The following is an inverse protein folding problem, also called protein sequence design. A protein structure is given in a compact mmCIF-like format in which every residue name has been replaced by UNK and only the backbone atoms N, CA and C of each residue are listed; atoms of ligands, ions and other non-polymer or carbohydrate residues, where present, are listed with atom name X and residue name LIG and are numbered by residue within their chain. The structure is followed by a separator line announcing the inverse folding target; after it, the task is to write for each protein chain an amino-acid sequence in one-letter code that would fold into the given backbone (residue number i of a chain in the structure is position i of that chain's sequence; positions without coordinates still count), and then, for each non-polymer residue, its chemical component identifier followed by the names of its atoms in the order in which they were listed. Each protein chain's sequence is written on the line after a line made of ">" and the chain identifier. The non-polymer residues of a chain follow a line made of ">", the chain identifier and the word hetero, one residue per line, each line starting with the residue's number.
data_IF_254707975280
#
_entry.id   IF_254707975280
#
_cell.length_a   1.000
_cell.length_b   1.000
_cell.length_c   1.000
_cell.angle_alpha   90.00
_cell.angle_beta   90.00
_cell.angle_gamma   90.00
#
_symmetry.space_group_name_H-M   'P 1'
#
loop_
_entity.id
_entity.type
_entity.pdbx_description
1 polymer ?
#
# COMPACT_ATOMS: atom_id res chain seq x y z
N UNK A 1 -3.36 -9.81 4.30
CA UNK A 1 -2.54 -8.75 4.05
C UNK A 1 -3.00 -7.61 3.32
N UNK A 2 -3.27 -6.16 3.68
CA UNK A 2 -3.64 -5.32 2.63
C UNK A 2 -2.40 -4.49 2.46
N UNK A 3 -2.39 -3.91 1.36
CA UNK A 3 -1.43 -3.17 0.84
C UNK A 3 -2.41 -1.93 0.28
N UNK A 4 -2.21 -0.49 1.05
CA UNK A 4 -2.69 0.39 0.53
C UNK A 4 -1.21 1.22 0.25
N UNK A 5 -2.03 1.81 -1.45
CA UNK A 5 -1.30 2.96 -2.05
C UNK A 5 -2.46 4.07 -2.17
N UNK A 6 -1.48 5.53 -2.43
CA UNK A 6 -2.29 6.76 -2.74
C UNK A 6 -2.92 6.36 -4.21
N UNK A 7 -4.27 6.80 -3.83
CA UNK A 7 -5.12 6.86 -5.14
C UNK A 7 -4.24 7.87 -6.37
N UNK A 8 -4.55 7.72 -7.65
CA UNK A 8 -4.35 8.85 -8.38
C UNK A 8 -5.88 9.14 -9.31
N UNK A 9 -5.75 10.11 -10.19
CA UNK A 9 -7.01 10.37 -10.59
C UNK A 9 -7.26 9.63 -11.86
N UNK A 10 -8.52 8.43 -12.09
CA UNK A 10 -8.15 7.84 -13.34
C UNK A 10 -8.18 8.64 -14.48
N UNK A 11 -8.18 9.74 -14.90
CA UNK A 11 -7.80 10.44 -15.95
C UNK A 11 -6.56 10.32 -16.33
N UNK A 12 -5.31 10.29 -15.06
CA UNK A 12 -3.79 10.26 -15.67
C UNK A 12 -3.55 8.79 -16.16
N UNK A 13 -4.51 8.06 -15.15
CA UNK A 13 -4.13 6.54 -15.32
C UNK A 13 -4.37 5.78 -17.08
N UNK A 14 -5.64 6.76 -17.67
CA UNK A 14 -6.26 6.59 -19.03
C UNK A 14 -5.60 7.40 -20.15
N UNK A 15 -4.44 8.45 -19.65
CA UNK A 15 -3.41 9.32 -19.99
C UNK A 15 -2.21 8.53 -20.24
N UNK A 16 -1.95 7.40 -19.64
CA UNK A 16 -0.89 6.18 -19.90
C UNK A 16 0.26 6.42 -18.51
N UNK A 17 -0.53 7.34 -17.41
CA UNK A 17 0.72 6.64 -16.30
C UNK A 17 1.21 5.81 -15.65
N UNK A 18 2.29 5.17 -15.76
CA UNK A 18 1.95 3.76 -15.06
C UNK A 18 2.35 3.54 -14.20
N UNK A 19 1.80 4.36 -12.87
CA UNK A 19 1.75 3.91 -11.55
C UNK A 19 0.77 3.17 -11.28
N UNK A 20 -0.39 2.75 -11.94
CA UNK A 20 -1.01 1.46 -11.44
C UNK A 20 -0.46 0.08 -11.91
N UNK A 21 0.43 0.04 -12.57
CA UNK A 21 0.84 -0.95 -13.15
C UNK A 21 2.26 -1.66 -12.77
N UNK A 22 2.90 0.04 -12.22
CA UNK A 22 4.00 -0.49 -10.94
C UNK A 22 3.50 -1.02 -9.76
N UNK A 23 2.30 -0.38 -9.34
CA UNK A 23 1.59 -0.45 -7.82
C UNK A 23 1.75 -2.03 -8.09
N UNK A 24 0.50 -2.55 -9.04
CA UNK A 24 0.29 -3.96 -9.59
C UNK A 24 1.89 -4.94 -9.12
N UNK A 25 2.69 -4.36 -10.15
CA UNK A 25 3.77 -5.10 -9.87
C UNK A 25 4.38 -5.52 -9.34
N UNK A 26 4.41 -4.23 -7.74
CA UNK A 26 5.26 -4.24 -6.48
C UNK A 26 4.14 -5.50 -5.91
N UNK A 27 3.20 -5.28 -5.60
CA UNK A 27 2.09 -6.33 -4.99
C UNK A 27 2.31 -7.78 -5.60
N UNK A 28 2.29 -8.19 -6.97
CA UNK A 28 3.23 -9.53 -7.03
C UNK A 28 4.34 -10.15 -6.91
N UNK A 29 5.12 -8.96 -6.51
CA UNK A 29 6.27 -9.06 -5.95
C UNK A 29 6.83 -9.25 -4.68
N UNK A 30 5.89 -8.62 -4.28
CA UNK A 30 5.52 -8.77 -2.35
C UNK A 30 4.84 -10.09 -2.17
N UNK A 31 3.82 -10.53 -2.99
CA UNK A 31 3.28 -12.16 -2.47
C UNK A 31 4.23 -13.30 -2.79
N UNK A 32 4.55 -12.90 -4.12
CA UNK A 32 5.91 -13.98 -3.89
C UNK A 32 6.53 -14.39 -2.81
N UNK A 33 7.14 -13.30 -1.84
CA UNK A 33 7.92 -13.69 -0.69
C UNK A 33 7.21 -14.48 0.54
N UNK A 34 5.61 -14.05 0.35
CA UNK A 34 4.72 -14.63 1.50
C UNK A 34 4.37 -15.58 1.51
N UNK A 35 4.18 -16.51 2.81
CA UNK A 35 3.41 -18.06 2.39
C UNK A 35 2.28 -17.64 1.73
N UNK A 36 1.64 -19.22 0.70
CA UNK A 36 0.56 -19.25 0.32
C UNK A 36 -0.40 -18.94 1.29
N UNK A 37 -0.99 -19.08 1.81
CA UNK A 37 -1.89 -18.85 3.42
C UNK A 37 -2.29 -17.49 3.27
N UNK A 38 -1.37 -16.89 3.15
CA UNK A 38 -1.44 -15.15 3.00
C UNK A 38 -2.10 -14.29 2.06
N UNK A 39 -3.53 -14.39 2.24
CA UNK A 39 -4.01 -13.49 1.51
C UNK A 39 -3.71 -12.01 1.16
N UNK A 40 -3.44 -11.51 0.10
CA UNK A 40 -2.89 -10.28 -0.42
C UNK A 40 -4.21 -9.38 -1.09
N UNK A 41 -4.42 -8.13 -0.56
CA UNK A 41 -5.61 -6.93 -0.84
C UNK A 41 -4.67 -5.81 -1.30
N UNK A 42 -4.51 -5.24 -2.48
CA UNK A 42 -4.48 -3.82 -2.98
C UNK A 42 -5.97 -3.28 -3.28
N UNK A 43 -5.32 -1.68 -2.42
CA UNK A 43 -6.64 -0.99 -1.97
C UNK A 43 -5.83 0.61 -2.07
N UNK A 44 -6.61 1.44 -2.61
CA UNK A 44 -6.30 3.25 -2.94
C UNK A 44 -6.97 3.45 -1.97
N UNK A 45 -6.32 4.66 -1.02
CA UNK A 45 -6.58 5.67 -0.20
C UNK A 45 -6.84 7.22 -0.85
N UNK A 46 -7.06 8.03 0.20
CA UNK A 46 -7.12 9.22 -0.03
C UNK A 46 -7.20 10.35 -1.37
N UNK A 47 -8.55 9.25 -1.73
CA UNK A 47 -9.30 9.89 -2.32
C UNK A 47 -9.92 11.32 -2.24
N UNK A 48 -9.77 12.38 -2.96
CA UNK A 48 -10.59 13.83 -2.99
C UNK A 48 -11.45 14.42 -3.22
N UNK A 49 -12.56 14.71 -3.29
CA UNK A 49 -13.64 15.32 -4.56
C UNK A 49 -13.82 14.65 -5.37
N UNK A 50 -15.17 14.53 -6.43
CA UNK A 50 -15.98 13.85 -7.04
C UNK A 50 -15.45 13.69 -8.13
N UNK A 51 -14.44 13.55 -8.13
CA UNK A 51 -14.01 12.82 -9.75
C UNK A 51 -13.94 11.41 -9.39
N UNK A 52 -13.36 10.89 -10.60
CA UNK A 52 -13.14 8.93 -10.54
C UNK A 52 -11.58 9.21 -10.29
N UNK A 53 -11.56 8.21 -9.20
CA UNK A 53 -10.31 7.95 -8.75
C UNK A 53 -10.22 6.60 -8.77
N UNK A 54 -8.99 5.78 -8.98
CA UNK A 54 -7.80 4.69 -9.28
C UNK A 54 -8.81 3.69 -7.65
N UNK A 55 -9.56 2.61 -8.44
CA UNK A 55 -9.96 1.92 -6.88
C UNK A 55 -9.77 0.09 -6.98
N UNK A 56 -10.10 -0.48 -6.12
CA UNK A 56 -11.01 0.01 -5.06
C UNK A 56 -10.53 0.44 -3.68
N UNK A 57 -11.60 1.70 -3.10
CA UNK A 57 -10.73 2.25 -1.81
C UNK A 57 -10.47 1.44 -0.74
N UNK A 58 -9.70 2.38 0.04
CA UNK A 58 -9.22 1.43 1.23
C UNK A 58 -10.09 1.14 2.19
N UNK A 59 -11.12 2.22 2.61
CA UNK A 59 -12.42 2.10 3.41
C UNK A 59 -13.27 0.92 3.00
N UNK A 60 -13.68 1.12 1.33
CA UNK A 60 -14.46 0.11 0.67
C UNK A 60 -13.92 -1.37 1.05
N UNK A 61 -12.38 -0.95 1.01
CA UNK A 61 -11.91 -2.37 0.81
C UNK A 61 -12.37 -3.27 2.63
N UNK A 62 -12.03 -2.48 3.15
CA UNK A 62 -12.47 -2.62 4.95
C UNK A 62 -13.13 -3.00 5.24
N UNK A 63 -14.78 -2.18 4.85
CA UNK A 63 -15.85 -2.62 5.52
C UNK A 63 -15.92 -4.12 4.55
N UNK A 64 -15.63 -4.22 3.30
CA UNK A 64 -15.40 -5.81 2.13
C UNK A 64 -15.28 -6.68 3.12
N UNK A 65 -14.14 -6.71 3.71
CA UNK A 65 -13.15 -8.01 4.51
C UNK A 65 -13.64 -8.11 5.78
N UNK A 66 -14.58 -7.12 6.23
CA UNK A 66 -14.94 -7.62 7.64
C UNK A 66 -16.18 -8.10 7.53
N UNK A 67 -17.22 -8.14 6.71
CA UNK A 67 -18.49 -8.52 5.84
C UNK A 67 -17.55 -10.03 5.32
N UNK A 68 -16.68 -10.27 5.23
CA UNK A 68 -16.10 -11.54 4.78
C UNK A 68 -15.93 -12.57 5.87
N UNK A 69 -15.75 -11.60 7.15
CA UNK A 69 -15.72 -12.19 8.73
C UNK A 69 -14.08 -12.45 9.08
N UNK A 70 -13.46 -11.50 8.02
CA UNK A 70 -12.00 -11.35 8.26
C UNK A 70 -11.48 -10.72 9.68
N UNK A 71 -10.75 -11.00 10.76
CA UNK A 71 -10.71 -10.42 12.02
C UNK A 71 -9.22 -10.40 12.51
N UNK A 72 -8.43 -10.59 11.39
CA UNK A 72 -6.65 -10.14 11.90
C UNK A 72 -6.63 -9.17 10.16
N UNK A 73 -6.43 -8.22 10.33
CA UNK A 73 -5.81 -7.29 9.18
C UNK A 73 -4.67 -6.45 9.68
N UNK A 74 -3.36 -6.72 8.49
CA UNK A 74 -2.08 -6.09 8.71
C UNK A 74 -2.41 -5.15 7.17
N UNK A 75 -2.14 -4.11 7.46
CA UNK A 75 -2.32 -2.77 6.55
C UNK A 75 -0.62 -2.25 6.14
N UNK A 76 -0.37 -2.58 5.06
CA UNK A 76 1.27 -1.86 5.01
C UNK A 76 0.94 -0.32 3.76
N UNK A 77 1.74 0.42 3.89
CA UNK A 77 1.54 1.89 2.99
C UNK A 77 2.30 1.84 2.18
N UNK A 78 1.61 1.38 0.68
CA UNK A 78 2.10 0.68 -0.38
C UNK A 78 2.38 1.86 -0.65
N UNK A 79 4.09 2.29 -1.61
CA UNK A 79 3.89 3.57 -1.80
C UNK A 79 5.08 4.98 -1.24
N UNK A 80 4.39 4.72 -0.19
CA UNK A 80 5.59 5.43 1.02
C UNK A 80 6.69 4.83 1.15
N UNK A 81 7.99 5.32 1.47
CA UNK A 81 8.98 5.02 2.10
C UNK A 81 9.45 5.53 3.60
N UNK A 82 8.52 6.68 3.97
CA UNK A 82 8.41 6.87 5.03
C UNK A 82 7.49 7.22 5.76
N UNK A 83 6.90 7.20 6.63
CA UNK A 83 5.75 7.55 7.92
C UNK A 83 5.56 9.08 7.68
N UNK A 84 4.49 9.45 7.28
CA UNK A 84 3.57 10.42 7.14
C UNK A 84 2.22 10.35 7.42
N UNK A 85 1.17 11.73 7.38
CA UNK A 85 0.28 12.12 7.75
C UNK A 85 -1.06 10.74 7.18
N UNK A 86 -0.88 10.55 6.15
CA UNK A 86 -1.54 9.67 5.55
C UNK A 86 -1.63 7.60 5.85
N UNK A 87 -0.01 7.45 6.14
CA UNK A 87 0.09 6.43 7.23
C UNK A 87 -0.58 6.34 8.48
N UNK A 88 0.25 7.19 9.31
CA UNK A 88 0.18 8.04 10.98
C UNK A 88 -1.51 7.82 10.89
N UNK A 89 -2.04 8.71 10.34
CA UNK A 89 -3.55 9.30 10.65
C UNK A 89 -4.67 8.20 9.96
N UNK A 90 -4.82 8.40 8.72
CA UNK A 90 -5.72 7.54 7.79
C UNK A 90 -5.44 5.92 7.93
N UNK A 91 -4.37 5.69 7.67
CA UNK A 91 -4.86 3.75 8.17
C UNK A 91 -4.34 3.78 9.68
N UNK A 92 -3.43 4.35 10.87
CA UNK A 92 -3.29 4.15 11.85
C UNK A 92 -4.31 4.49 12.65
N UNK A 93 -4.86 5.64 12.06
CA UNK A 93 -6.38 5.85 13.41
C UNK A 93 -7.55 5.73 12.33
N UNK A 94 -7.83 6.35 11.28
CA UNK A 94 -9.02 6.28 10.56
C UNK A 94 -9.76 4.99 10.11
N UNK A 95 -8.93 4.26 9.39
CA UNK A 95 -9.25 3.12 8.87
C UNK A 95 -9.05 2.11 9.86
N UNK A 96 -8.23 2.35 10.95
CA UNK A 96 -8.15 1.36 12.25
C UNK A 96 -9.51 1.15 13.01
N UNK A 97 -10.08 2.42 12.95
CA UNK A 97 -11.38 2.84 13.99
C UNK A 97 -12.43 2.51 13.41
N UNK A 98 -12.33 2.58 11.65
CA UNK A 98 -13.38 1.64 10.76
C UNK A 98 -13.42 0.16 10.83
N UNK A 99 -12.33 -0.56 11.08
CA UNK A 99 -12.30 -1.93 10.68
C UNK A 99 -12.56 -2.07 12.35
N UNK A 100 -12.08 -1.99 13.19
CA UNK A 100 -12.71 -2.30 14.57
C UNK A 100 -14.10 -1.88 14.76
N UNK A 101 -15.15 -1.19 14.37
CA UNK A 101 -15.97 -1.16 14.50
C UNK A 101 -16.98 -1.97 13.19
N UNK A 102 -16.35 -2.39 12.63
CA UNK A 102 -17.00 -3.33 11.18
C UNK A 102 -16.39 -4.77 11.76
N UNK A 103 -16.23 -5.25 13.08
CA UNK A 103 -15.67 -6.29 13.53
C UNK A 103 -14.69 -6.59 13.52
N UNK A 104 -13.49 -5.84 12.70
CA UNK A 104 -11.81 -6.86 12.19
C UNK A 104 -11.51 -6.22 13.96
N UNK A 105 -11.12 -7.55 14.30
CA UNK A 105 -10.83 -7.44 15.90
C UNK A 105 -9.32 -6.80 15.95
N UNK A 106 -7.87 -7.47 15.08
CA UNK A 106 -6.92 -7.43 15.25
C UNK A 106 -6.36 -6.81 14.41
N UNK A 107 -6.45 -5.07 14.25
CA UNK A 107 -5.96 -4.14 13.10
C UNK A 107 -4.61 -4.02 13.39
N UNK A 108 -4.02 -3.96 12.41
CA UNK A 108 -1.91 -3.66 12.67
C UNK A 108 -1.89 -3.00 11.57
N UNK A 109 -1.48 -1.53 11.76
CA UNK A 109 -0.58 -0.52 10.49
C UNK A 109 1.21 -1.43 10.78
N UNK A 110 1.67 -1.36 9.72
CA UNK A 110 2.96 -2.09 9.65
C UNK A 110 3.66 -0.15 9.11
N UNK A 111 4.65 -0.40 9.80
CA UNK A 111 5.76 0.76 9.57
C UNK A 111 5.94 0.83 8.61
N UNK A 112 6.25 2.51 7.47
CA UNK A 112 6.61 2.61 6.64
C UNK A 112 8.40 1.86 6.64
N UNK A 113 9.30 2.08 5.60
CA UNK A 113 10.54 1.27 5.62
C UNK A 113 11.53 2.18 6.51
N UNK A 114 11.06 3.92 6.33
CA UNK A 114 11.83 4.84 7.36
C UNK A 114 13.24 4.42 7.20
N UNK A 115 13.64 4.59 8.21
CA UNK A 115 15.39 4.41 8.30
C UNK A 115 15.85 2.46 8.56
N UNK A 116 15.22 1.68 7.77
CA UNK A 116 15.50 -0.13 7.53
C UNK A 116 16.74 -0.22 7.20
N UNK A 117 17.26 -0.77 7.53
CA UNK A 117 18.76 -0.80 7.52
C UNK A 117 18.98 -1.47 5.97
N UNK A 118 18.07 -2.83 6.26
CA UNK A 118 17.87 -3.47 4.36
C UNK A 118 17.24 -2.58 3.17
N UNK A 119 16.71 -1.35 3.79
CA UNK A 119 16.40 -0.26 2.59
C UNK A 119 17.24 0.31 2.60
N UNK A 120 17.74 0.81 3.37
CA UNK A 120 18.93 1.74 3.31
C UNK A 120 20.09 1.45 2.56
N UNK A 121 20.86 -0.21 2.27
CA UNK A 121 21.53 -0.99 1.85
C UNK A 121 21.01 -1.22 0.09
N UNK A 122 19.76 -1.37 0.12
CA UNK A 122 19.12 -1.77 -1.30
C UNK A 122 19.05 0.05 -2.25
N UNK A 123 18.77 0.96 -1.70
CA UNK A 123 19.00 2.02 -2.37
C UNK A 123 20.44 2.46 -2.53
N UNK A 124 21.57 2.03 -1.78
CA UNK A 124 23.06 2.28 -2.01
C UNK A 124 23.39 1.18 -2.94
N UNK A 125 22.90 -0.17 -3.23
CA UNK A 125 22.77 -1.17 -4.63
C UNK A 125 22.46 -0.49 -5.76
N UNK A 126 21.46 0.18 -5.72
CA UNK A 126 20.48 0.93 -6.84
C UNK A 126 21.10 2.04 -7.33
N UNK A 127 21.74 2.69 -6.90
CA UNK A 127 22.78 4.01 -6.62
C UNK A 127 24.14 3.22 -7.59
N UNK A 128 24.61 2.59 -6.70
CA UNK A 128 26.27 1.89 -7.47
C UNK A 128 26.37 1.10 -8.75
N UNK A 129 24.95 0.84 -8.42
CA UNK A 129 24.27 -0.39 -10.12
C UNK A 129 24.27 0.53 -11.24
N UNK A 130 23.65 1.70 -11.25
CA UNK A 130 23.89 3.05 -11.67
C UNK A 130 24.55 3.70 -12.57
N UNK A 131 25.16 3.58 -11.63
CA UNK A 131 26.58 3.80 -11.76
C UNK A 131 27.53 3.16 -12.45
N UNK A 132 27.54 2.03 -12.23
CA UNK A 132 28.37 1.55 -12.92
C UNK A 132 28.08 1.35 -14.94
N UNK A 133 26.55 0.98 -15.11
CA UNK A 133 25.95 1.00 -16.05
C UNK A 133 25.98 2.02 -16.76
N UNK A 134 26.65 3.35 -16.50
CA UNK A 134 26.37 4.91 -17.15
C UNK A 134 28.07 5.23 -17.39
N UNK A 135 28.97 4.45 -16.46
CA UNK A 135 30.56 5.15 -16.47
C UNK A 135 31.04 4.01 -16.42
N UNK A 136 30.88 2.78 -16.01
CA UNK A 136 32.16 1.51 -16.67
C UNK A 136 31.70 0.87 -18.61
#
# INVERSE_FOLDING_TARGET
>A
LMLSAHSIPMKRIKKGDPYRDEIERSVKLIQKQLPNDIKVHLCYQSKVGPIEWLSPQTDEMVVKLAEQGVKDLLVYPLGFVADNSETIYEIGMLYKDLAEQKGITNFKRIDALNTDPIFIDALTDLILTRYKEKFA
#
